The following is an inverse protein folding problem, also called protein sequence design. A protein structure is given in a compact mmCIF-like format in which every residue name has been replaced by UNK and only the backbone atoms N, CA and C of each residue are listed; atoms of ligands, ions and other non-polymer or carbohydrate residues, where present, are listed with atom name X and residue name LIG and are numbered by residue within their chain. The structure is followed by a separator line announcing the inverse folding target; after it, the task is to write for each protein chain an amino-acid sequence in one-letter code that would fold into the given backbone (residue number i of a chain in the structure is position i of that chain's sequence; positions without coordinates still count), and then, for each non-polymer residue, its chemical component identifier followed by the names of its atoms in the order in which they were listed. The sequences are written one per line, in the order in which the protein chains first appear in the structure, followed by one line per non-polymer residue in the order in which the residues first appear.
data_IF_657232421887
#
_entry.id   IF_657232421887
#
_cell.length_a   1.000
_cell.length_b   1.000
_cell.length_c   1.000
_cell.angle_alpha   90.00
_cell.angle_beta   90.00
_cell.angle_gamma   90.00
#
_symmetry.space_group_name_H-M   'P 1'
#
loop_
_entity.id
_entity.type
_entity.pdbx_description
1 polymer ?
#
# COMPACT_ATOMS: atom_id res chain seq x y z
N UNK A 1 -33.57 3.36 2.15
CA UNK A 1 -32.02 3.45 2.65
C UNK A 1 -31.28 2.77 2.38
N UNK A 2 -30.15 2.61 1.37
CA UNK A 2 -29.03 2.05 1.01
C UNK A 2 -27.92 2.33 2.22
N UNK A 3 -28.00 1.21 3.04
CA UNK A 3 -26.82 0.88 3.94
C UNK A 3 -25.62 1.32 3.34
N UNK A 4 -24.58 2.09 3.05
CA UNK A 4 -23.45 1.88 2.62
C UNK A 4 -22.83 0.93 3.66
N UNK A 5 -22.54 -0.96 2.98
CA UNK A 5 -21.77 -1.35 2.86
C UNK A 5 -21.01 -1.42 3.06
N UNK A 6 -20.08 -0.93 2.34
CA UNK A 6 -18.07 -0.95 1.96
C UNK A 6 -17.92 0.21 2.37
N UNK A 7 -16.71 0.70 3.08
CA UNK A 7 -14.95 1.68 3.16
C UNK A 7 -14.24 1.14 1.93
N UNK A 8 -14.33 2.67 1.44
CA UNK A 8 -13.23 2.64 0.24
C UNK A 8 -11.82 3.21 0.70
N UNK A 9 -10.83 2.68 0.87
CA UNK A 9 -9.61 3.10 0.95
C UNK A 9 -8.71 3.41 -0.27
N UNK A 10 -8.59 4.13 -0.60
CA UNK A 10 -7.07 4.62 -1.93
C UNK A 10 -5.94 5.01 -0.58
N UNK A 11 -4.86 4.17 -1.15
CA UNK A 11 -3.54 4.05 -0.54
C UNK A 11 -2.47 3.97 -1.22
N UNK A 12 -1.36 4.82 -1.17
CA UNK A 12 -0.42 5.23 -2.09
C UNK A 12 1.03 4.89 -1.24
N UNK A 13 1.95 4.30 -1.40
CA UNK A 13 3.33 4.22 -1.05
C UNK A 13 3.89 4.78 -1.94
N UNK A 14 5.49 5.46 -1.53
CA UNK A 14 6.77 5.78 -1.49
C UNK A 14 7.68 5.31 -1.21
N UNK A 15 8.44 4.95 -1.70
CA UNK A 15 9.90 4.33 -1.51
C UNK A 15 11.21 4.14 -2.38
N UNK A 16 12.20 3.92 -2.26
CA UNK A 16 13.81 3.52 -2.57
C UNK A 16 13.98 2.40 -2.40
N UNK A 17 14.39 1.48 -3.63
CA UNK A 17 15.38 0.39 -3.14
C UNK A 17 16.44 0.67 -3.25
N UNK A 18 17.03 -1.06 -2.32
CA UNK A 18 18.67 -1.23 -2.72
C UNK A 18 19.12 -2.49 -3.48
N UNK A 19 20.14 -2.69 -3.53
CA UNK A 19 20.34 -3.68 -4.67
C UNK A 19 19.88 -5.66 -4.37
N UNK A 20 19.23 -5.48 -3.03
CA UNK A 20 18.77 -6.80 -2.48
C UNK A 20 17.47 -7.06 -2.92
N UNK A 21 16.43 -6.00 -3.51
CA UNK A 21 15.42 -6.11 -4.05
C UNK A 21 15.28 -7.37 -5.08
N UNK A 22 14.22 -8.18 -5.27
CA UNK A 22 14.09 -9.25 -6.13
C UNK A 22 14.05 -8.84 -7.73
N UNK A 23 13.55 -7.75 -7.81
CA UNK A 23 13.40 -7.22 -9.33
C UNK A 23 14.65 -6.15 -10.03
N UNK A 24 15.63 -6.22 -8.64
CA UNK A 24 17.32 -5.09 -8.84
C UNK A 24 17.46 -5.20 -10.50
N UNK A 25 17.57 -6.61 -11.08
CA UNK A 25 17.82 -6.89 -12.03
C UNK A 25 17.01 -6.40 -13.25
N UNK A 26 16.18 -6.21 -13.60
CA UNK A 26 15.35 -5.87 -14.84
C UNK A 26 14.49 -4.64 -14.24
N UNK A 27 15.20 -3.71 -13.02
CA UNK A 27 14.53 -2.31 -12.88
C UNK A 27 15.66 -1.55 -13.34
N UNK A 28 15.05 -0.36 -14.09
CA UNK A 28 15.46 0.96 -14.40
C UNK A 28 16.59 1.39 -13.89
N UNK A 29 17.82 2.11 -14.29
CA UNK A 29 18.39 3.05 -13.64
C UNK A 29 17.31 4.48 -12.34
N UNK A 30 16.67 4.69 -13.27
CA UNK A 30 15.41 5.76 -12.37
C UNK A 30 14.51 5.00 -11.47
N UNK A 31 13.87 3.74 -11.21
CA UNK A 31 13.69 2.51 -10.57
C UNK A 31 14.37 2.75 -9.33
N UNK A 32 15.90 2.25 -9.71
CA UNK A 32 16.84 2.08 -8.52
C UNK A 32 17.45 2.92 -7.94
N UNK A 33 17.63 4.43 -7.98
CA UNK A 33 18.10 5.31 -7.94
C UNK A 33 16.81 6.53 -7.55
N UNK A 34 15.96 6.66 -8.07
CA UNK A 34 14.73 7.53 -7.57
C UNK A 34 13.97 6.84 -6.25
N UNK A 35 13.08 7.72 -6.06
CA UNK A 35 11.56 7.39 -5.64
C UNK A 35 10.89 7.01 -6.23
N UNK A 36 10.31 4.95 -5.98
CA UNK A 36 9.47 4.78 -6.37
C UNK A 36 7.93 5.01 -6.23
N UNK A 37 6.95 4.52 -6.70
CA UNK A 37 5.65 4.95 -6.02
C UNK A 37 4.59 4.06 -6.92
N UNK A 38 3.57 3.25 -5.52
CA UNK A 38 2.79 2.12 -5.84
C UNK A 38 1.34 2.59 -5.77
N UNK A 39 0.62 2.77 -6.02
CA UNK A 39 -0.94 2.77 -5.51
C UNK A 39 -2.06 1.77 -5.70
N UNK A 40 -3.05 2.15 -4.83
CA UNK A 40 -3.91 0.56 -4.96
C UNK A 40 -5.10 1.28 -3.95
N UNK A 41 -6.67 0.57 -4.16
CA UNK A 41 -7.64 0.53 -3.83
C UNK A 41 -8.20 -0.13 -2.86
N UNK A 42 -8.67 -0.18 -1.33
CA UNK A 42 -8.25 -1.32 -0.89
C UNK A 42 -10.48 -1.02 -0.56
N UNK A 43 -11.17 -2.47 -0.46
CA UNK A 43 -12.68 -2.28 -0.33
C UNK A 43 -12.96 -3.28 0.75
N UNK A 44 -13.43 -2.47 1.90
CA UNK A 44 -13.72 -3.22 3.01
C UNK A 44 -15.03 -3.48 3.21
N UNK A 45 -15.58 -4.53 3.64
CA UNK A 45 -17.18 -4.85 3.65
C UNK A 45 -17.33 -4.91 5.11
N UNK A 46 -17.92 -3.57 5.29
CA UNK A 46 -18.72 -3.13 7.25
C UNK A 46 -19.46 -4.24 7.45
N UNK A 47 -19.54 -5.44 7.09
CA UNK A 47 -20.18 -6.79 7.60
C UNK A 47 -19.46 -7.32 8.42
N UNK A 48 -17.71 -6.95 7.72
CA UNK A 48 -16.66 -7.66 8.57
C UNK A 48 -15.86 -6.53 9.04
N UNK A 49 -15.67 -5.69 9.16
CA UNK A 49 -14.41 -4.81 9.44
C UNK A 49 -15.90 -3.24 9.83
N UNK A 50 -15.46 -2.97 11.29
CA UNK A 50 -16.89 -1.90 11.40
C UNK A 50 -15.81 -0.23 10.62
N UNK A 51 -17.39 -0.02 10.71
CA UNK A 51 -16.65 1.44 9.80
C UNK A 51 -15.67 2.65 10.46
N UNK A 52 -15.69 2.52 12.08
CA UNK A 52 -14.67 3.09 12.92
C UNK A 52 -13.50 2.23 12.88
N UNK A 53 -13.36 0.97 12.79
CA UNK A 53 -11.79 0.25 12.77
C UNK A 53 -10.86 0.90 11.59
N UNK A 54 -11.01 2.17 11.06
CA UNK A 54 -10.59 2.53 9.83
C UNK A 54 -8.48 2.67 10.14
N UNK A 55 -8.38 2.61 11.56
CA UNK A 55 -6.75 2.56 11.79
C UNK A 55 -6.64 0.72 11.25
N UNK A 56 -6.74 -0.08 11.60
CA UNK A 56 -6.57 -1.75 11.34
C UNK A 56 -7.10 -1.53 9.74
N UNK A 57 -8.09 -1.09 8.87
CA UNK A 57 -7.52 -0.95 7.40
C UNK A 57 -6.65 -0.20 6.78
N UNK A 58 -6.10 0.97 7.84
CA UNK A 58 -4.92 1.87 6.82
C UNK A 58 -3.71 0.25 7.44
N UNK A 59 -3.52 0.45 8.67
CA UNK A 59 -2.83 -0.57 8.58
C UNK A 59 -2.66 -2.25 7.91
N UNK A 60 -3.65 -2.53 7.60
CA UNK A 60 -3.60 -3.56 6.26
C UNK A 60 -2.95 -3.29 5.21
N UNK A 61 -3.51 -2.05 4.36
CA UNK A 61 -3.09 -1.25 3.08
C UNK A 61 -1.82 -0.88 3.15
N UNK A 62 -1.34 -0.75 4.93
CA UNK A 62 0.18 -0.43 4.51
C UNK A 62 1.29 -1.76 4.61
N UNK A 63 0.93 -2.45 4.69
CA UNK A 63 1.67 -4.21 5.12
C UNK A 63 1.24 -4.48 3.63
N UNK A 64 0.20 -4.38 2.58
CA UNK A 64 -0.26 -5.42 1.76
C UNK A 64 1.03 -4.43 0.84
N UNK A 65 0.66 -2.84 0.65
CA UNK A 65 1.70 -2.03 -0.22
C UNK A 65 2.88 -1.95 0.09
N UNK A 66 3.74 -2.52 1.01
CA UNK A 66 5.04 -2.51 1.81
C UNK A 66 5.37 -4.29 0.80
N UNK A 67 4.59 -4.82 1.16
CA UNK A 67 4.94 -6.32 0.51
C UNK A 67 5.02 -6.22 -1.40
N UNK A 68 4.21 -5.59 -1.64
CA UNK A 68 3.71 -5.57 -3.33
C UNK A 68 5.10 -4.53 -3.47
N UNK A 69 5.69 -3.53 -2.84
CA UNK A 69 6.57 -2.47 -3.13
C UNK A 69 7.84 -3.21 -3.29
N UNK A 70 8.03 -4.04 -2.00
CA UNK A 70 9.37 -4.98 -1.88
C UNK A 70 9.38 -6.43 -2.59
N UNK A 71 8.66 -6.71 -3.63
CA UNK A 71 8.52 -7.52 -4.64
C UNK A 71 7.38 -8.75 -4.38
N UNK A 72 6.97 -8.90 -3.08
CA UNK A 72 6.08 -9.72 -2.65
C UNK A 72 6.13 -10.71 -1.79
N UNK A 73 7.56 -10.98 -1.37
CA UNK A 73 8.19 -11.60 -0.37
C UNK A 73 8.21 -11.48 0.95
N UNK A 74 8.57 -10.25 0.75
CA UNK A 74 9.48 -9.09 2.39
C UNK A 74 9.68 -7.70 2.49
N UNK A 75 10.02 -6.68 3.35
CA UNK A 75 10.32 -5.21 3.00
C UNK A 75 12.01 -5.40 2.98
N UNK A 76 12.54 -5.62 3.50
CA UNK A 76 13.80 -5.26 4.15
C UNK A 76 14.77 -4.60 2.63
N UNK A 77 14.47 -4.63 1.82
CA UNK A 77 15.19 -4.04 0.56
C UNK A 77 13.85 -2.70 0.06
N UNK A 78 13.42 -2.57 0.85
CA UNK A 78 12.72 -0.91 0.35
C UNK A 78 12.99 -0.28 1.85
N UNK A 79 13.38 1.25 1.50
CA UNK A 79 13.68 2.62 2.65
C UNK A 79 12.45 3.93 2.43
N UNK A 80 13.04 4.67 3.04
CA UNK A 80 12.35 5.83 2.99
C UNK A 80 10.93 5.94 3.09
N UNK A 81 9.95 5.04 3.31
CA UNK A 81 8.84 4.68 3.07
C UNK A 81 7.95 6.04 3.90
N UNK A 82 7.40 6.20 2.64
CA UNK A 82 5.99 7.11 3.31
C UNK A 82 4.43 6.57 2.57
N UNK A 83 3.46 6.92 3.21
CA UNK A 83 1.87 6.52 2.33
C UNK A 83 1.30 8.01 2.60
N UNK A 84 0.41 7.96 1.56
CA UNK A 84 -0.89 8.57 1.34
C UNK A 84 -2.33 7.98 1.54
N UNK A 85 -2.69 8.00 2.16
CA UNK A 85 -4.49 7.83 2.40
C UNK A 85 -5.37 8.19 2.01
N UNK A 86 -6.54 8.19 1.38
CA UNK A 86 -7.94 9.00 0.90
C UNK A 86 -9.06 8.10 1.53
N UNK A 87 -10.00 8.20 2.28
CA UNK A 87 -11.05 7.35 2.83
C UNK A 87 -11.84 7.89 2.23
N UNK A 88 -12.58 6.87 1.24
CA UNK A 88 -14.14 7.74 0.73
C UNK A 88 -14.94 6.93 1.39
N UNK A 89 -15.68 7.10 2.08
CA UNK A 89 -17.18 6.82 2.91
C UNK A 89 -18.10 6.38 1.52
N UNK A 90 -17.84 5.88 1.03
CA UNK A 90 -19.37 5.20 -0.17
C UNK A 90 -20.35 5.60 0.92
#
# INVERSE_FOLDING_TARGET
MFVDTKTVLSAKIYYTVDEGHPDWWCMTDKQKYEVNTFEDTYIFDNNWYAKDEVDAMIDHAKWDLALVAGGGYDTDHIHNIRYEFNLEKC
#
